data_IF_204882519274
#
_entry.id   IF_204882519274
#
_cell.length_a   1.000
_cell.length_b   1.000
_cell.length_c   1.000
_cell.angle_alpha   90.00
_cell.angle_beta   90.00
_cell.angle_gamma   90.00
#
_symmetry.space_group_name_H-M   'P 1'
#
loop_
_entity.id
_entity.type
_entity.pdbx_description
1 polymer ?
#
# COMPACT_ATOMS: atom_id res chain seq x y z
N UNK A 1 15.03 23.24 -4.69
CA UNK A 1 14.06 23.09 -4.06
C UNK A 1 13.76 21.31 -4.19
N UNK A 2 13.20 20.82 -3.04
CA UNK A 2 12.67 19.53 -3.22
C UNK A 2 11.59 19.44 -4.27
N UNK A 3 10.97 19.00 -5.11
CA UNK A 3 9.63 18.43 -5.19
C UNK A 3 8.66 17.57 -5.18
N UNK A 4 7.40 17.79 -5.11
CA UNK A 4 6.95 16.65 -4.98
C UNK A 4 5.76 16.62 -6.48
N UNK A 5 5.13 15.71 -6.25
CA UNK A 5 4.03 15.23 -7.54
C UNK A 5 2.83 14.77 -7.08
N UNK A 6 1.92 15.62 -7.20
CA UNK A 6 0.27 15.11 -6.74
C UNK A 6 -0.54 15.22 -8.01
N UNK A 7 -1.07 14.44 -8.06
CA UNK A 7 -2.22 14.43 -9.70
C UNK A 7 -1.26 14.93 -10.96
N UNK A 8 -0.11 14.35 -11.10
CA UNK A 8 0.91 14.77 -12.13
C UNK A 8 1.23 16.05 -12.53
N UNK A 9 1.34 16.85 -11.52
CA UNK A 9 1.63 18.33 -11.55
C UNK A 9 2.63 18.27 -10.02
N UNK A 10 3.50 19.10 -10.65
CA UNK A 10 4.55 19.35 -9.87
C UNK A 10 4.58 20.29 -8.46
N UNK A 11 4.94 20.05 -7.81
CA UNK A 11 5.14 21.56 -6.81
C UNK A 11 6.15 21.41 -6.08
N UNK A 12 7.24 22.45 -6.37
CA UNK A 12 8.35 22.69 -5.44
C UNK A 12 7.99 23.13 -3.41
N UNK A 13 8.24 22.41 -2.47
CA UNK A 13 8.07 21.83 -1.29
C UNK A 13 8.31 23.35 -0.54
N UNK A 14 9.09 24.01 -1.00
CA UNK A 14 9.28 25.65 -0.58
C UNK A 14 8.01 26.74 -0.62
N UNK A 15 7.27 26.41 -1.92
CA UNK A 15 6.93 27.14 -2.22
C UNK A 15 5.00 27.26 -1.47
N UNK A 16 5.10 26.18 -0.54
CA UNK A 16 4.10 25.66 0.29
C UNK A 16 4.27 26.11 1.53
N UNK A 17 2.51 27.10 1.71
CA UNK A 17 2.41 27.35 3.23
C UNK A 17 2.41 26.92 4.19
N UNK A 18 2.55 26.50 5.94
CA UNK A 18 3.12 25.69 6.78
C UNK A 18 1.85 24.64 6.43
N UNK A 19 0.32 25.33 6.27
CA UNK A 19 -0.55 24.22 6.42
C UNK A 19 -0.20 23.48 5.46
N UNK A 20 -0.13 24.03 4.35
CA UNK A 20 -0.05 23.00 3.26
C UNK A 20 1.48 21.75 3.00
N UNK A 21 2.18 22.10 4.15
CA UNK A 21 3.55 21.36 4.46
C UNK A 21 3.38 20.27 5.24
N UNK A 22 2.14 21.18 6.26
CA UNK A 22 1.73 19.46 7.45
C UNK A 22 0.70 19.26 6.53
N UNK A 23 -0.59 18.95 5.50
CA UNK A 23 -0.94 18.12 4.79
C UNK A 23 0.08 17.37 4.15
N UNK A 24 0.91 17.63 3.22
CA UNK A 24 2.12 17.14 2.76
C UNK A 24 2.31 15.80 3.77
N UNK A 25 2.54 16.58 4.92
CA UNK A 25 3.18 15.20 5.64
C UNK A 25 2.42 14.12 6.50
N UNK A 26 0.86 14.78 6.61
CA UNK A 26 -0.07 13.75 6.62
C UNK A 26 -0.04 13.18 5.46
N UNK A 27 -0.43 13.19 4.05
CA UNK A 27 -0.17 12.47 2.98
C UNK A 27 0.96 11.35 3.00
N UNK A 28 2.75 11.71 2.94
CA UNK A 28 3.34 10.88 3.27
C UNK A 28 3.02 9.96 4.80
N UNK A 29 3.01 10.20 5.68
CA UNK A 29 1.95 9.10 6.50
C UNK A 29 0.89 8.45 6.13
N UNK A 30 0.23 8.73 5.32
CA UNK A 30 -0.99 7.66 5.68
C UNK A 30 0.15 6.65 3.64
N UNK A 31 0.37 7.19 2.85
CA UNK A 31 1.19 6.51 1.84
C UNK A 31 1.96 5.15 2.66
N UNK A 32 2.78 5.62 3.63
CA UNK A 32 3.29 4.91 4.20
C UNK A 32 3.12 3.64 4.68
N UNK A 33 1.97 3.71 5.72
CA UNK A 33 0.57 3.18 6.19
C UNK A 33 0.12 2.15 5.32
N UNK A 34 -0.35 2.76 3.98
CA UNK A 34 -1.43 1.93 3.11
C UNK A 34 -0.47 0.86 2.54
N UNK A 35 1.19 1.13 2.32
CA UNK A 35 2.11 0.55 1.56
C UNK A 35 2.62 -0.80 2.49
N UNK A 36 2.44 -0.30 4.06
CA UNK A 36 2.45 -1.51 5.24
C UNK A 36 1.16 -2.17 5.15
N UNK A 37 0.20 -2.16 4.91
CA UNK A 37 -1.10 -2.52 5.15
C UNK A 37 -0.72 -3.83 3.30
N UNK A 38 -0.64 -3.00 2.20
CA UNK A 38 -0.70 -4.04 1.02
C UNK A 38 0.45 -5.11 1.33
N UNK A 39 1.56 -5.10 1.65
CA UNK A 39 2.65 -6.15 2.07
C UNK A 39 2.09 -7.01 2.92
N UNK A 40 1.37 -6.46 4.23
CA UNK A 40 0.70 -7.65 4.92
C UNK A 40 -0.61 -8.48 4.18
N UNK A 41 -1.56 -7.81 3.46
CA UNK A 41 -2.30 -8.95 2.07
C UNK A 41 -1.58 -9.31 1.47
N UNK A 42 -0.41 -9.32 0.98
CA UNK A 42 0.29 -9.75 0.08
C UNK A 42 0.71 -11.07 0.75
N UNK A 43 1.01 -11.30 2.01
CA UNK A 43 1.67 -11.97 3.27
C UNK A 43 -0.12 -12.89 3.37
N UNK A 44 -1.11 -12.68 3.74
CA UNK A 44 -2.09 -13.27 3.65
C UNK A 44 -2.70 -13.78 1.81
N UNK A 45 -2.44 -13.26 1.07
CA UNK A 45 -2.69 -13.95 0.04
C UNK A 45 -2.10 -15.21 -0.42
N UNK A 46 -0.73 -15.44 -0.06
CA UNK A 46 -0.08 -16.75 -0.03
C UNK A 46 -0.37 -17.71 0.59
N UNK A 47 -0.95 -17.45 2.35
CA UNK A 47 -1.62 -18.41 3.06
C UNK A 47 -2.84 -18.74 2.64
N UNK A 48 -3.60 -17.70 1.87
CA UNK A 48 -4.90 -18.52 1.55
C UNK A 48 -4.61 -19.53 -0.01
N UNK A 49 -3.76 -18.89 -0.57
CA UNK A 49 -3.37 -19.93 -1.46
C UNK A 49 -2.44 -21.03 -1.20
N UNK A 50 -2.02 -21.29 -0.16
CA UNK A 50 -1.84 -22.52 0.42
C UNK A 50 -2.84 -23.25 1.05
N UNK A 51 -3.47 -22.97 1.50
CA UNK A 51 -4.91 -23.43 2.28
C UNK A 51 -5.80 -24.17 0.79
N UNK A 52 -6.13 -22.96 0.02
CA UNK A 52 -6.54 -23.42 -1.22
C UNK A 52 -6.16 -24.68 -1.98
N UNK A 53 -4.66 -25.02 -1.82
CA UNK A 53 -4.33 -26.12 -2.90
C UNK A 53 -4.27 -27.08 -1.70
N UNK A 54 -4.46 -27.63 -0.39
CA UNK A 54 -4.18 -27.86 0.46
C UNK A 54 -5.92 -28.41 0.44
N UNK A 55 -6.53 -27.75 0.59
CA UNK A 55 -8.93 -28.33 0.28
C UNK A 55 -8.42 -29.39 -1.01
N UNK A 56 -7.74 -28.48 -2.04
CA UNK A 56 -7.90 -29.32 -3.70
C UNK A 56 -7.34 -30.93 -3.41
N UNK A 57 -6.58 -30.69 -2.60
CA UNK A 57 -5.49 -31.88 -2.66
C UNK A 57 -6.56 -33.25 -1.94
N UNK A 58 -7.12 -32.89 -1.11
CA UNK A 58 -8.55 -33.20 -0.12
C UNK A 58 -9.66 -34.01 -0.75
N UNK A 59 -9.68 -33.03 -1.37
CA UNK A 59 -11.62 -32.83 -2.24
C UNK A 59 -10.73 -33.94 -3.53
N UNK A 60 -9.87 -34.33 -4.10
CA UNK A 60 -9.15 -34.99 -5.25
C UNK A 60 -9.34 -36.70 -4.84
N UNK A 61 -8.61 -36.78 -2.96
CA UNK A 61 -8.95 -38.06 -2.39
C UNK A 61 -10.23 -38.73 -2.53
N UNK A 62 -11.41 -37.42 -2.14
CA UNK A 62 -12.94 -37.96 -1.72
C UNK A 62 -13.71 -38.80 -3.45
N UNK A 63 -12.67 -38.28 -4.18
CA UNK A 63 -13.65 -38.37 -5.80
C UNK A 63 -13.07 -39.51 -6.33
#
# INVERSE_FOLDING_TARGET
MPKITVDNVDYNTEDLTDNGKAQLASLQFLEVQMRKLQNEISVYQTARNSYVAALKAELAKAS
#
